data_IF_748541438690
#
_entry.id   IF_748541438690
#
_cell.length_a   1.000
_cell.length_b   1.000
_cell.length_c   1.000
_cell.angle_alpha   90.00
_cell.angle_beta   90.00
_cell.angle_gamma   90.00
#
_symmetry.space_group_name_H-M   'P 1'
#
loop_
_entity.id
_entity.type
_entity.pdbx_description
1 polymer ?
#
# COMPACT_ATOMS: atom_id res chain seq x y z
N UNK A 1 -41.28 -19.92 26.21
CA UNK A 1 -42.09 -18.90 26.47
C UNK A 1 -40.51 -17.95 26.52
N UNK A 2 -39.78 -18.01 25.46
CA UNK A 2 -39.01 -16.83 24.56
C UNK A 2 -38.43 -16.05 25.26
N UNK A 3 -37.28 -15.59 25.21
CA UNK A 3 -36.59 -15.04 25.36
C UNK A 3 -35.67 -13.98 24.13
N UNK A 4 -36.50 -13.43 23.63
CA UNK A 4 -35.85 -12.58 22.51
C UNK A 4 -34.15 -11.91 22.93
N UNK A 5 -33.35 -12.69 22.01
CA UNK A 5 -31.76 -11.95 21.56
C UNK A 5 -32.30 -11.01 20.21
N UNK A 6 -32.00 -9.68 20.66
CA UNK A 6 -32.00 -8.98 20.16
C UNK A 6 -30.68 -8.95 19.03
N UNK A 7 -30.33 -9.41 18.16
CA UNK A 7 -29.24 -9.50 17.33
C UNK A 7 -29.45 -8.40 16.16
N UNK A 8 -28.65 -7.17 16.66
CA UNK A 8 -28.00 -5.76 15.94
C UNK A 8 -26.60 -6.62 14.82
N UNK A 9 -27.63 -6.58 13.44
CA UNK A 9 -26.79 -6.08 12.27
C UNK A 9 -25.47 -5.65 12.56
N UNK A 10 -24.37 -6.05 12.92
CA UNK A 10 -23.08 -4.89 12.50
C UNK A 10 -22.32 -5.29 11.45
N UNK A 11 -22.66 -4.85 10.34
CA UNK A 11 -21.92 -4.84 9.33
C UNK A 11 -20.64 -3.93 9.62
N UNK A 12 -19.71 -4.76 9.62
CA UNK A 12 -18.12 -3.97 10.15
C UNK A 12 -17.35 -4.35 8.18
N UNK A 13 -17.96 -3.32 7.64
CA UNK A 13 -16.76 -2.89 7.28
C UNK A 13 -15.53 -3.65 6.42
N UNK A 14 -15.43 -3.91 5.70
CA UNK A 14 -14.60 -4.99 4.76
C UNK A 14 -13.24 -3.89 4.48
N UNK A 15 -12.17 -3.17 5.50
CA UNK A 15 -11.23 -2.34 5.69
C UNK A 15 -10.09 -3.18 4.90
N UNK A 16 -9.62 -2.84 4.16
CA UNK A 16 -8.96 -3.06 3.42
C UNK A 16 -7.32 -2.97 4.34
N UNK A 17 -6.81 -4.20 5.57
CA UNK A 17 -6.15 -4.38 6.27
C UNK A 17 -4.87 -4.96 5.80
N UNK A 18 -4.92 -5.56 4.52
CA UNK A 18 -3.56 -5.60 3.90
C UNK A 18 -2.60 -4.09 3.51
N UNK A 19 -2.86 -3.51 2.79
CA UNK A 19 -2.55 -2.21 3.02
C UNK A 19 -1.70 -1.71 4.03
N UNK A 20 -2.59 -1.36 5.20
CA UNK A 20 -2.21 -0.54 6.35
C UNK A 20 -1.26 -1.25 7.14
N UNK A 21 -0.87 -2.78 7.26
CA UNK A 21 0.43 -3.51 7.49
C UNK A 21 1.71 -3.15 6.76
N UNK A 22 1.71 -3.08 5.46
CA UNK A 22 2.84 -2.73 4.26
C UNK A 22 3.09 -1.53 4.74
N UNK A 23 1.99 -0.47 4.89
CA UNK A 23 2.58 1.01 4.96
C UNK A 23 3.17 1.46 6.97
N UNK A 24 3.13 0.86 7.57
CA UNK A 24 3.84 0.78 8.85
C UNK A 24 5.67 0.72 8.30
N UNK A 25 6.46 1.37 7.65
CA UNK A 25 7.96 1.55 7.43
C UNK A 25 7.72 2.63 8.96
N UNK A 26 8.97 2.15 9.77
CA UNK A 26 9.24 2.97 10.79
C UNK A 26 10.32 4.03 10.14
N UNK A 27 9.56 5.21 9.80
CA UNK A 27 10.53 6.24 9.65
C UNK A 27 10.38 6.87 10.80
N UNK A 28 11.38 6.81 11.76
CA UNK A 28 11.42 7.02 12.94
C UNK A 28 12.32 8.31 12.73
N UNK A 29 11.33 9.34 13.00
CA UNK A 29 11.89 11.15 12.96
C UNK A 29 11.12 11.61 14.65
N UNK A 30 12.41 11.84 15.04
CA UNK A 30 12.19 12.71 16.47
C UNK A 30 11.77 14.08 16.11
N UNK A 31 10.94 14.51 16.30
CA UNK A 31 10.56 16.05 16.54
C UNK A 31 9.32 16.27 16.98
N UNK A 32 8.63 16.59 17.84
CA UNK A 32 7.38 17.04 18.58
C UNK A 32 6.33 17.62 17.37
N UNK A 33 5.04 17.33 17.13
CA UNK A 33 3.74 17.46 17.86
C UNK A 33 2.87 17.17 17.53
N UNK A 34 2.00 16.45 18.05
CA UNK A 34 0.44 16.36 18.18
C UNK A 34 -0.39 16.10 17.49
N UNK A 35 -0.94 14.42 16.99
CA UNK A 35 -1.64 13.42 17.20
C UNK A 35 -1.91 12.41 17.83
N UNK A 36 -2.33 12.07 18.59
CA UNK A 36 -2.59 11.10 19.86
C UNK A 36 -3.46 10.19 18.72
N UNK A 37 -2.93 9.09 18.64
CA UNK A 37 -3.79 8.20 18.11
C UNK A 37 -3.66 7.20 19.50
N UNK A 38 -4.23 6.19 19.68
CA UNK A 38 -4.18 4.91 20.75
C UNK A 38 -3.55 4.17 20.82
N UNK A 39 -2.11 4.53 21.03
CA UNK A 39 -0.86 3.77 21.59
C UNK A 39 -1.66 1.65 22.27
N UNK A 40 -1.77 1.06 21.21
CA UNK A 40 -1.80 -0.21 21.53
C UNK A 40 -0.87 -1.06 22.15
N UNK A 41 -0.54 -1.17 23.20
CA UNK A 41 0.55 -1.54 24.44
C UNK A 41 1.04 -3.16 23.96
N UNK A 42 1.86 -3.28 23.36
CA UNK A 42 2.38 -4.63 22.89
C UNK A 42 2.91 -4.95 24.22
N UNK A 43 2.16 -5.11 25.22
CA UNK A 43 2.68 -6.37 26.16
C UNK A 43 2.43 -7.52 25.86
N UNK A 44 3.19 -8.40 25.10
CA UNK A 44 3.28 -9.68 24.54
C UNK A 44 4.78 -10.37 25.69
N UNK A 45 4.99 -10.33 26.99
CA UNK A 45 5.77 -11.33 26.85
C UNK A 45 5.93 -12.50 26.50
N UNK A 46 6.51 -12.87 25.82
CA UNK A 46 6.81 -14.69 25.67
C UNK A 46 8.21 -14.28 24.33
N UNK A 47 9.63 -14.19 24.73
CA UNK A 47 10.75 -15.02 24.26
C UNK A 47 10.54 -14.90 22.88
N UNK A 48 11.33 -14.03 22.34
CA UNK A 48 11.98 -13.81 20.35
C UNK A 48 12.85 -13.20 20.52
N UNK A 49 13.74 -12.79 21.26
CA UNK A 49 15.13 -11.47 21.26
C UNK A 49 15.73 -12.24 19.88
N UNK A 50 15.84 -12.42 19.26
CA UNK A 50 17.01 -12.98 17.87
C UNK A 50 16.51 -12.62 16.65
N UNK A 51 15.17 -13.03 16.86
CA UNK A 51 14.25 -12.44 15.45
C UNK A 51 13.69 -11.25 14.82
N UNK A 52 13.80 -10.35 15.89
CA UNK A 52 13.46 -8.81 15.96
C UNK A 52 14.96 -8.03 15.31
N UNK A 53 15.69 -8.10 15.71
CA UNK A 53 17.38 -8.07 15.51
C UNK A 53 17.88 -8.24 14.14
N UNK A 54 17.51 -9.33 13.81
CA UNK A 54 17.64 -9.73 12.46
C UNK A 54 17.39 -9.33 11.17
N UNK A 55 15.99 -9.16 11.61
CA UNK A 55 15.11 -8.47 10.46
C UNK A 55 15.51 -6.72 10.40
N UNK A 56 15.57 -6.34 11.70
CA UNK A 56 16.23 -4.73 11.25
C UNK A 56 17.29 -4.90 10.85
N UNK A 57 17.85 -5.82 10.88
CA UNK A 57 19.64 -5.75 10.12
C UNK A 57 19.69 -5.75 9.04
N UNK A 58 18.71 -6.59 8.14
CA UNK A 58 18.13 -6.72 6.77
C UNK A 58 17.40 -6.32 6.12
N UNK A 59 16.32 -5.01 6.75
CA UNK A 59 15.84 -3.74 6.50
C UNK A 59 16.90 -3.01 6.14
N UNK A 60 17.64 -2.56 6.93
CA UNK A 60 18.55 -1.59 7.13
C UNK A 60 20.13 -1.56 5.63
N UNK A 61 20.08 -2.89 5.76
CA UNK A 61 21.19 -3.35 4.48
C UNK A 61 20.43 -2.93 2.98
N UNK A 62 18.72 -3.28 2.91
CA UNK A 62 18.09 -2.66 1.82
C UNK A 62 17.94 -1.69 1.51
N UNK A 63 17.90 -0.74 2.85
CA UNK A 63 17.56 0.51 2.66
C UNK A 63 19.05 1.44 2.22
N UNK A 64 19.82 1.16 2.82
CA UNK A 64 21.47 1.41 2.40
C UNK A 64 21.88 1.07 0.83
N UNK A 65 21.21 0.22 0.65
CA UNK A 65 21.47 -0.88 -1.04
C UNK A 65 21.05 0.75 -2.22
N UNK A 66 22.27 0.81 -3.08
CA UNK A 66 22.20 1.58 -4.27
C UNK A 66 20.62 1.32 -5.17
N UNK A 67 20.53 -0.26 -5.28
CA UNK A 67 18.89 -0.32 -5.51
C UNK A 67 17.78 0.05 -4.88
N UNK A 68 18.05 0.63 -3.88
CA UNK A 68 16.82 1.06 -3.08
C UNK A 68 15.44 1.88 -3.46
N UNK A 69 16.27 2.79 -3.94
CA UNK A 69 15.01 3.85 -4.78
C UNK A 69 14.25 3.07 -6.11
N UNK A 70 15.27 2.26 -7.03
CA UNK A 70 14.45 1.67 -7.69
C UNK A 70 13.53 0.64 -7.36
N UNK A 71 13.47 -0.38 -6.26
CA UNK A 71 12.89 -1.05 -5.92
C UNK A 71 11.83 -0.16 -5.00
N UNK A 72 11.83 0.67 -4.34
CA UNK A 72 10.67 1.45 -3.78
C UNK A 72 10.04 2.01 -4.81
N UNK A 73 10.67 2.64 -6.07
CA UNK A 73 9.65 3.44 -7.08
C UNK A 73 8.88 1.85 -7.77
N UNK A 74 9.64 0.78 -7.89
CA UNK A 74 8.34 -0.34 -8.47
C UNK A 74 7.38 -0.67 -7.74
N UNK A 75 7.79 -0.57 -6.31
CA UNK A 75 6.80 -0.71 -5.46
C UNK A 75 5.54 0.09 -5.59
N UNK A 76 6.05 1.29 -5.28
CA UNK A 76 4.94 2.55 -5.21
C UNK A 76 4.13 2.56 -6.50
N UNK A 77 4.58 1.72 -7.85
CA UNK A 77 3.83 1.96 -9.11
C UNK A 77 2.66 0.69 -9.27
N UNK A 78 3.16 -0.20 -8.17
CA UNK A 78 1.88 -1.25 -8.30
C UNK A 78 1.23 -0.73 -7.15
N UNK A 79 1.38 0.04 -6.62
CA UNK A 79 0.20 0.52 -5.55
C UNK A 79 -0.65 1.81 -5.92
N UNK A 80 0.24 2.33 -6.85
CA UNK A 80 -1.09 3.43 -7.74
C UNK A 80 -1.80 2.80 -9.01
N UNK A 81 -1.64 1.39 -9.62
CA UNK A 81 -2.37 1.07 -10.63
C UNK A 81 -3.97 0.84 -9.76
N UNK A 82 -4.85 1.54 -9.99
CA UNK A 82 -6.39 1.79 -9.72
C UNK A 82 -6.41 2.73 -8.07
N UNK A 83 -5.40 2.86 -7.60
CA UNK A 83 -5.66 3.98 -6.49
C UNK A 83 -5.94 5.90 -7.44
N UNK A 84 -6.86 6.24 -6.59
CA UNK A 84 -7.59 7.21 -6.34
C UNK A 84 -6.40 8.75 -6.38
N UNK A 85 -6.72 9.61 -6.89
CA UNK A 85 -5.57 10.71 -7.46
C UNK A 85 -4.98 11.37 -5.77
N UNK A 86 -5.74 11.19 -4.60
CA UNK A 86 -5.60 11.10 -3.53
C UNK A 86 -4.48 10.79 -2.98
N UNK A 87 -4.32 9.15 -2.87
CA UNK A 87 -3.61 8.13 -2.71
C UNK A 87 -1.98 8.35 -3.29
N UNK A 88 -2.24 8.51 -4.86
CA UNK A 88 -0.89 8.91 -5.29
C UNK A 88 -0.51 9.80 -5.52
N UNK A 89 -0.67 11.13 -4.93
CA UNK A 89 -0.09 11.89 -4.25
C UNK A 89 0.64 12.02 -3.27
N UNK A 90 -0.09 11.43 -2.36
CA UNK A 90 0.35 11.08 -1.20
C UNK A 90 1.54 10.12 -1.06
N UNK A 91 1.33 9.03 -2.08
CA UNK A 91 2.31 7.92 -2.69
C UNK A 91 3.64 8.49 -2.96
N UNK A 92 3.71 9.86 -3.71
CA UNK A 92 4.51 10.45 -4.30
C UNK A 92 5.48 11.57 -3.67
N UNK A 93 4.48 12.11 -2.14
CA UNK A 93 5.07 13.03 -1.45
C UNK A 93 5.99 12.14 -0.84
N UNK A 94 5.66 11.14 0.18
CA UNK A 94 6.14 9.89 0.61
C UNK A 94 7.57 9.51 0.36
N UNK A 95 7.54 9.83 -1.21
CA UNK A 95 8.69 9.12 -2.41
C UNK A 95 9.91 10.34 -1.92
N UNK A 96 9.43 11.33 -2.56
CA UNK A 96 10.26 12.36 -2.32
C UNK A 96 10.77 12.77 -0.58
N UNK A 97 10.60 12.75 0.00
CA UNK A 97 10.42 12.57 1.72
C UNK A 97 11.67 11.60 1.65
N UNK A 98 11.28 10.49 0.99
CA UNK A 98 12.48 9.32 1.96
C UNK A 98 13.69 9.70 0.98
N UNK A 99 13.77 10.38 -0.43
CA UNK A 99 14.74 10.55 -1.33
C UNK A 99 15.90 11.53 -0.90
N UNK A 100 14.75 12.63 -0.17
CA UNK A 100 15.48 13.38 0.42
C UNK A 100 16.34 12.87 2.22
N UNK A 101 16.22 12.48 2.26
CA UNK A 101 16.21 11.80 3.65
C UNK A 101 17.86 10.61 3.40
N UNK A 102 18.18 9.95 1.72
CA UNK A 102 19.00 8.93 1.56
C UNK A 102 20.30 9.41 0.97
N UNK A 103 20.19 11.24 1.02
CA UNK A 103 21.29 11.55 0.42
C UNK A 103 22.78 11.72 1.09
N UNK A 104 22.63 11.12 2.40
CA UNK A 104 23.40 11.51 3.38
C UNK A 104 23.74 9.94 4.36
N UNK A 105 23.29 8.70 3.72
CA UNK A 105 23.41 7.35 4.28
C UNK A 105 24.81 6.51 3.20
N UNK A 106 25.86 6.14 4.48
CA UNK A 106 27.00 5.66 4.18
C UNK A 106 26.42 4.78 2.53
N UNK A 107 26.50 4.43 1.59
CA UNK A 107 26.30 3.76 -0.06
C UNK A 107 27.43 2.74 0.17
N UNK A 108 26.25 1.57 0.77
CA UNK A 108 26.92 0.29 0.23
C UNK A 108 26.70 0.11 -1.05
N UNK A 109 28.40 -0.65 -1.81
CA UNK A 109 28.50 -0.51 -2.74
C UNK A 109 27.72 -1.70 -3.23
N UNK A 110 27.43 -1.83 -4.43
CA UNK A 110 27.22 -2.79 -5.63
C UNK A 110 28.07 -4.14 -5.86
N UNK A 111 28.03 -5.28 -5.27
CA UNK A 111 29.11 -6.05 -5.19
C UNK A 111 29.70 -6.62 -3.76
N UNK A 112 29.04 -6.01 -2.98
CA UNK A 112 29.63 -5.78 -1.09
C UNK A 112 28.66 -7.32 -0.93
N UNK A 113 27.88 -7.39 -1.63
CA UNK A 113 26.87 -8.63 -0.99
C UNK A 113 26.15 -9.35 -2.51
N UNK A 114 26.72 -9.90 -3.34
CA UNK A 114 25.91 -10.49 -4.48
C UNK A 114 24.67 -11.47 -4.20
N UNK A 115 24.53 -11.42 -3.15
CA UNK A 115 23.44 -12.48 -2.57
C UNK A 115 21.63 -11.48 -2.71
N UNK A 116 22.18 -10.44 -2.01
CA UNK A 116 21.32 -8.98 -1.92
C UNK A 116 21.47 -8.01 -2.97
N UNK A 117 22.56 -7.83 -3.90
CA UNK A 117 22.27 -7.73 -5.32
C UNK A 117 21.38 -8.33 -6.18
N UNK A 118 21.41 -9.06 -6.36
CA UNK A 118 20.75 -10.55 -7.29
C UNK A 118 19.11 -10.27 -6.14
N UNK A 119 18.96 -10.25 -5.13
CA UNK A 119 17.73 -10.02 -4.57
C UNK A 119 17.05 -8.81 -5.05
N UNK A 120 17.56 -7.79 -4.86
CA UNK A 120 17.41 -6.22 -5.23
C UNK A 120 17.02 -6.67 -6.97
N UNK A 121 17.73 -6.75 -7.86
CA UNK A 121 17.53 -6.90 -9.04
C UNK A 121 16.50 -7.77 -9.54
N UNK A 122 16.40 -9.08 -9.47
CA UNK A 122 15.35 -10.23 -9.39
C UNK A 122 13.40 -9.37 -8.74
N UNK A 123 13.68 -8.95 -7.30
CA UNK A 123 12.83 -7.98 -6.91
C UNK A 123 12.05 -7.12 -7.78
N UNK A 124 12.73 -5.94 -8.13
CA UNK A 124 12.35 -4.89 -8.68
C UNK A 124 12.07 -5.63 -10.29
N UNK A 125 12.29 -6.58 -10.81
CA UNK A 125 11.88 -6.95 -11.88
C UNK A 125 10.47 -7.67 -12.16
N UNK A 126 10.47 -8.15 -10.78
CA UNK A 126 8.82 -9.23 -10.47
C UNK A 126 7.94 -7.70 -10.02
N UNK A 127 8.23 -7.04 -9.66
CA UNK A 127 7.41 -5.60 -9.11
C UNK A 127 7.26 -5.10 -10.76
N UNK A 128 7.96 -4.67 -11.16
CA UNK A 128 7.67 -4.00 -13.05
C UNK A 128 6.77 -5.33 -13.61
N UNK A 129 6.81 -6.56 -13.54
CA UNK A 129 6.29 -7.31 -14.26
C UNK A 129 4.58 -7.52 -13.52
N UNK A 130 4.54 -7.47 -12.21
CA UNK A 130 3.48 -7.64 -11.47
C UNK A 130 2.33 -6.19 -11.62
N UNK A 131 3.24 -4.96 -11.88
CA UNK A 131 2.21 -3.54 -12.17
C UNK A 131 1.92 -4.26 -13.70
N UNK A 132 2.65 -4.85 -14.55
CA UNK A 132 2.32 -4.61 -15.71
C UNK A 132 1.07 -5.79 -16.10
N UNK A 133 1.30 -6.86 -15.49
CA UNK A 133 0.03 -7.70 -15.06
C UNK A 133 -1.64 -7.19 -14.31
N UNK A 134 -0.94 -6.44 -13.43
CA UNK A 134 -2.61 -5.50 -12.86
C UNK A 134 -2.95 -4.50 -13.80
N UNK A 135 -2.28 -3.89 -13.98
CA UNK A 135 -2.82 -2.59 -14.86
C UNK A 135 -3.57 -3.32 -16.08
N UNK A 136 -3.63 -4.44 -16.97
CA UNK A 136 -4.37 -5.07 -17.96
C UNK A 136 -6.05 -5.42 -17.24
N UNK A 137 -6.39 -6.24 -16.17
CA UNK A 137 -7.26 -6.39 -15.77
C UNK A 137 -8.41 -5.36 -15.05
N UNK A 138 -7.23 -3.97 -14.49
CA UNK A 138 -8.18 -3.07 -14.18
C UNK A 138 -8.50 -2.17 -15.33
N UNK A 139 -7.91 -2.03 -16.31
CA UNK A 139 -8.00 -1.17 -17.27
C UNK A 139 -9.26 -2.01 -17.64
N UNK A 140 -9.17 -3.11 -17.91
CA UNK A 140 -10.67 -4.05 -18.62
C UNK A 140 -11.85 -3.53 -17.51
N UNK A 141 -11.24 -3.80 -16.32
CA UNK A 141 -12.65 -4.10 -15.28
C UNK A 141 -13.23 -2.17 -15.65
N UNK A 142 -12.60 -1.03 -15.63
CA UNK A 142 -12.81 -0.07 -16.00
C UNK A 142 -13.81 0.40 -17.05
N UNK A 143 -13.13 -0.07 -18.21
CA UNK A 143 -13.90 -0.23 -19.45
C UNK A 143 -15.61 -1.40 -19.14
N UNK A 144 -15.35 -1.98 -18.66
CA UNK A 144 -16.75 -2.67 -18.25
C UNK A 144 -17.58 -1.77 -17.07
N UNK A 145 -17.21 -1.40 -16.32
CA UNK A 145 -18.04 -0.13 -15.39
C UNK A 145 -18.44 0.95 -16.38
N UNK A 146 -17.40 1.62 -16.81
CA UNK A 146 -17.94 2.89 -17.55
C UNK A 146 -19.29 2.33 -18.94
N UNK A 147 -19.20 0.80 -19.44
CA UNK A 147 -20.18 0.34 -20.67
C UNK A 147 -21.64 0.32 -19.61
N UNK A 148 -21.70 -0.40 -18.31
CA UNK A 148 -22.38 -0.62 -17.47
C UNK A 148 -23.08 1.06 -16.97
N UNK A 149 -22.35 1.80 -16.49
CA UNK A 149 -22.81 2.87 -16.14
C UNK A 149 -23.54 3.90 -17.19
N UNK A 150 -23.14 3.79 -18.62
CA UNK A 150 -23.56 4.05 -19.51
C UNK A 150 -25.11 3.65 -20.02
N UNK A 151 -25.56 2.30 -20.09
CA UNK A 151 -26.23 1.67 -20.01
C UNK A 151 -27.65 1.92 -19.09
N UNK A 152 -27.12 1.98 -17.35
CA UNK A 152 -27.72 2.51 -16.45
C UNK A 152 -28.83 4.29 -16.57
N UNK A 153 -27.59 4.77 -17.29
CA UNK A 153 -28.25 6.48 -17.45
C UNK A 153 -28.88 6.73 -19.05
N UNK A 154 -28.88 5.62 -19.49
CA UNK A 154 -29.84 5.82 -20.97
C UNK A 154 -31.22 5.59 -20.59
N UNK A 155 -31.03 4.35 -19.16
CA UNK A 155 -32.47 3.42 -19.16
C UNK A 155 -33.17 4.84 -17.89
N UNK A 156 -32.49 5.75 -17.12
CA UNK A 156 -32.92 6.62 -16.19
C UNK A 156 -33.62 7.74 -17.20
N UNK A 157 -32.76 8.33 -18.32
CA UNK A 157 -33.16 9.09 -19.00
C UNK A 157 -34.32 9.08 -19.55
N UNK A 158 -35.17 7.17 -20.29
CA UNK A 158 -35.91 6.81 -20.69
C UNK A 158 -37.39 6.91 -19.49
N UNK A 159 -37.28 7.00 -18.22
CA UNK A 159 -38.08 6.55 -17.43
C UNK A 159 -38.58 8.01 -17.40
N UNK A 160 -37.84 8.78 -17.35
CA UNK A 160 -38.19 10.90 -17.10
C UNK A 160 -39.41 11.36 -17.98
N UNK A 161 -39.17 10.41 -18.98
CA UNK A 161 -40.16 10.76 -20.36
C UNK A 161 -41.85 10.11 -20.14
N UNK A 162 -41.47 8.95 -19.33
CA UNK A 162 -43.11 8.59 -19.28
C UNK A 162 -44.24 9.22 -18.28
N UNK A 163 -43.57 10.21 -17.56
CA UNK A 163 -45.07 10.80 -16.32
C UNK A 163 -45.57 11.80 -17.02
N UNK A 164 -46.04 12.01 -18.25
CA UNK A 164 -46.87 12.68 -18.82
C UNK A 164 -48.24 12.15 -19.92
N UNK A 165 -48.28 10.88 -19.99
CA UNK A 165 -49.28 10.42 -20.02
C UNK A 165 -50.53 9.85 -19.02
#
# INVERSE_FOLDING_TARGET
MDHHHHHQHHMMNMENNVNRKFFSFPLSNNNSSGVQVHHHNYNQQQNNNNNTSSSVAVRDKIMAHPLFHRLLSSYLNCLKVGAPPEVVASLEESCAKCEALNGSSGRSSIGEDPGLDQFMEAYCEMLIKYEQELTKPFKEAMLFLSRIESQLKALAVSTDFGDYL
#
